data_IF_893252741877
#
_entry.id   IF_893252741877
#
_cell.length_a   1.000
_cell.length_b   1.000
_cell.length_c   1.000
_cell.angle_alpha   90.00
_cell.angle_beta   90.00
_cell.angle_gamma   90.00
#
_symmetry.space_group_name_H-M   'P 1'
#
loop_
_entity.id
_entity.type
_entity.pdbx_description
1 polymer ?
#
# COMPACT_ATOMS: atom_id res chain seq x y z
N UNK A 1 -20.13 -16.20 -4.60
CA UNK A 1 -19.73 -15.89 -3.33
C UNK A 1 -18.31 -14.51 -3.84
N UNK A 2 -18.95 -13.49 -3.79
CA UNK A 2 -17.87 -12.88 -4.18
C UNK A 2 -16.18 -13.13 -2.92
N UNK A 3 -14.96 -13.25 -3.84
CA UNK A 3 -14.26 -13.59 -2.51
C UNK A 3 -13.34 -12.22 -2.25
N UNK A 4 -12.87 -11.95 -1.23
CA UNK A 4 -12.41 -10.58 -0.35
C UNK A 4 -11.88 -10.11 -1.31
N UNK A 5 -12.34 -8.31 -1.50
CA UNK A 5 -11.27 -7.26 -2.23
C UNK A 5 -10.16 -7.30 -1.54
N UNK A 6 -8.75 -8.05 -2.07
CA UNK A 6 -7.32 -7.84 -1.61
C UNK A 6 -7.14 -6.61 -1.57
N UNK A 7 -7.42 -5.38 -0.43
CA UNK A 7 -6.91 -4.47 -0.06
C UNK A 7 -6.16 -4.66 1.22
N UNK A 8 -4.82 -4.51 0.82
CA UNK A 8 -3.40 -4.49 1.49
C UNK A 8 -3.53 -4.39 3.12
N UNK A 9 -5.15 -5.12 3.88
CA UNK A 9 -4.98 -5.57 5.15
C UNK A 9 -6.09 -4.11 5.50
N UNK A 10 -7.50 -4.24 5.34
CA UNK A 10 -8.15 -3.51 5.93
C UNK A 10 -8.39 -3.78 7.49
N UNK A 11 -7.55 -4.89 8.06
CA UNK A 11 -8.11 -5.19 9.51
C UNK A 11 -7.06 -4.94 10.76
N UNK A 12 -6.31 -4.47 10.44
CA UNK A 12 -5.25 -3.69 11.15
C UNK A 12 -5.72 -2.49 12.36
N UNK A 13 -5.42 -2.34 13.47
CA UNK A 13 -6.07 -1.64 14.16
C UNK A 13 -5.41 -0.30 14.79
N UNK A 14 -5.75 0.74 14.58
CA UNK A 14 -4.70 2.23 14.77
C UNK A 14 -3.40 1.62 15.73
N UNK A 15 -3.82 0.98 16.71
CA UNK A 15 -2.64 0.71 17.81
C UNK A 15 -1.59 0.06 17.56
N UNK A 16 -1.30 -0.55 16.58
CA UNK A 16 -0.39 -1.63 16.12
C UNK A 16 0.30 -0.58 14.65
N UNK A 17 -0.44 0.43 14.19
CA UNK A 17 0.87 1.04 13.20
C UNK A 17 1.57 2.18 13.70
N UNK A 18 2.73 1.78 13.90
CA UNK A 18 4.04 2.87 14.43
C UNK A 18 3.96 3.85 13.61
N UNK A 19 4.00 5.18 13.60
CA UNK A 19 4.77 5.82 12.94
C UNK A 19 5.93 6.22 12.16
N UNK A 20 6.03 6.42 11.19
CA UNK A 20 7.44 6.04 10.27
C UNK A 20 7.69 5.89 8.96
N UNK A 21 8.57 6.05 8.59
CA UNK A 21 8.72 5.42 7.16
C UNK A 21 9.22 3.90 6.59
N UNK A 22 8.52 3.15 5.94
CA UNK A 22 8.95 2.11 5.61
C UNK A 22 9.17 1.41 4.28
N UNK A 23 10.34 1.19 3.94
CA UNK A 23 10.72 1.45 2.64
C UNK A 23 11.01 -0.24 1.98
N UNK A 24 10.28 -0.84 1.48
CA UNK A 24 10.53 -2.17 1.12
C UNK A 24 12.06 -2.52 0.22
N UNK A 25 12.61 -1.60 0.22
CA UNK A 25 14.35 -2.12 -0.27
C UNK A 25 15.44 -2.26 0.73
N UNK A 26 14.61 -1.81 1.76
CA UNK A 26 15.86 -1.31 3.22
C UNK A 26 14.89 -2.77 3.95
N UNK A 27 15.74 -3.68 5.24
CA UNK A 27 15.76 -5.12 5.94
C UNK A 27 14.29 -3.66 6.94
N UNK A 28 12.97 -4.10 6.76
CA UNK A 28 12.02 -3.02 7.90
C UNK A 28 11.58 -4.04 9.14
N UNK A 29 12.39 -3.56 9.91
CA UNK A 29 12.01 -4.01 11.45
C UNK A 29 11.08 -3.75 12.04
N UNK A 30 10.28 -3.99 12.59
CA UNK A 30 8.87 -3.39 13.87
C UNK A 30 9.02 -4.65 14.76
N UNK A 31 8.75 -4.25 16.06
CA UNK A 31 8.31 -4.82 17.04
C UNK A 31 6.85 -5.29 17.26
N UNK A 32 5.96 -4.79 16.23
CA UNK A 32 4.61 -5.27 16.03
C UNK A 32 4.06 -6.19 15.08
N UNK A 33 4.19 -7.34 15.71
CA UNK A 33 3.85 -8.56 14.60
C UNK A 33 2.77 -8.86 13.42
N UNK A 34 1.91 -7.52 13.57
CA UNK A 34 0.37 -7.46 13.11
C UNK A 34 1.15 -6.16 11.76
N UNK A 35 1.78 -5.57 12.02
CA UNK A 35 2.34 -4.58 11.33
C UNK A 35 3.64 -5.25 10.22
N UNK A 36 4.05 -6.26 11.13
CA UNK A 36 5.32 -7.05 10.78
C UNK A 36 4.56 -7.87 9.48
N UNK A 37 3.15 -8.54 9.73
CA UNK A 37 2.94 -9.29 8.24
C UNK A 37 2.04 -8.55 7.09
N UNK A 38 1.48 -6.75 7.60
CA UNK A 38 1.43 -6.04 6.65
C UNK A 38 2.71 -5.92 5.84
N UNK A 39 3.34 -5.25 5.51
CA UNK A 39 4.68 -4.93 5.43
C UNK A 39 5.32 -6.04 4.36
N UNK A 40 4.84 -7.34 5.18
CA UNK A 40 5.89 -8.97 4.72
C UNK A 40 4.42 -8.80 3.23
N UNK A 41 2.96 -8.87 3.46
CA UNK A 41 2.20 -8.66 2.62
C UNK A 41 2.31 -7.90 1.24
N UNK A 42 2.99 -6.14 1.96
CA UNK A 42 3.30 -5.12 0.50
C UNK A 42 4.53 -5.69 -0.36
N UNK A 43 5.39 -6.15 0.57
CA UNK A 43 6.67 -7.03 -0.36
C UNK A 43 6.12 -8.18 -1.13
N UNK A 44 5.31 -8.80 -0.71
CA UNK A 44 5.40 -9.78 -1.47
C UNK A 44 4.16 -9.38 -2.71
N UNK A 45 3.09 -8.29 -2.14
CA UNK A 45 2.13 -7.89 -3.53
C UNK A 45 3.18 -6.74 -4.95
N UNK A 46 4.34 -6.73 -4.53
CA UNK A 46 5.51 -5.98 -5.55
C UNK A 46 6.03 -7.07 -6.50
N UNK A 47 5.99 -8.09 -5.54
CA UNK A 47 6.74 -9.33 -6.15
C UNK A 47 5.86 -10.16 -7.43
N UNK A 48 4.62 -10.47 -6.55
CA UNK A 48 3.58 -10.89 -7.41
C UNK A 48 3.36 -10.22 -8.28
N UNK A 49 3.70 -8.90 -8.59
CA UNK A 49 2.99 -7.65 -9.60
C UNK A 49 4.14 -7.83 -11.05
N UNK A 50 5.32 -7.53 -10.62
CA UNK A 50 6.43 -8.21 -11.36
C UNK A 50 6.71 -9.26 -11.61
N UNK A 51 6.03 -10.53 -11.64
CA UNK A 51 6.19 -11.83 -12.25
C UNK A 51 4.98 -11.41 -13.36
N UNK A 52 3.60 -10.22 -13.06
CA UNK A 52 2.91 -10.66 -13.46
C UNK A 52 2.61 -9.72 -14.97
N UNK A 53 3.79 -8.67 -14.91
CA UNK A 53 3.16 -7.27 -15.16
C UNK A 53 4.47 -6.82 -15.91
N UNK A 54 4.51 -7.35 -17.28
CA UNK A 54 6.06 -6.67 -17.73
C UNK A 54 6.95 -5.56 -18.10
N UNK A 55 5.49 -4.38 -17.89
CA UNK A 55 5.56 -2.98 -18.03
C UNK A 55 5.96 -2.68 -15.95
N UNK A 56 6.27 -3.71 -15.27
CA UNK A 56 6.07 -3.79 -13.85
C UNK A 56 7.91 -3.54 -13.36
N UNK A 57 8.94 -3.31 -13.54
CA UNK A 57 10.00 -3.86 -13.56
C UNK A 57 10.44 -2.78 -12.34
N UNK A 58 11.38 -4.11 -11.45
CA UNK A 58 12.19 -3.57 -10.37
C UNK A 58 11.44 -2.80 -9.32
N UNK A 59 10.08 -2.99 -8.86
CA UNK A 59 9.20 -2.33 -8.35
C UNK A 59 9.65 -2.08 -6.83
N UNK A 60 9.53 -1.11 -5.93
CA UNK A 60 9.80 -0.69 -4.58
C UNK A 60 8.58 0.10 -4.13
N UNK A 61 8.09 -0.01 -2.98
CA UNK A 61 7.03 0.70 -1.94
C UNK A 61 7.57 1.28 -0.84
N UNK A 62 6.96 2.53 -0.89
CA UNK A 62 7.16 3.34 0.30
C UNK A 62 5.38 3.29 1.28
N UNK A 63 5.72 2.90 2.28
CA UNK A 63 4.91 2.95 3.30
C UNK A 63 5.16 4.28 4.29
N UNK A 64 4.46 5.76 4.32
CA UNK A 64 4.59 6.90 4.98
C UNK A 64 3.47 6.81 6.53
N UNK A 65 3.70 6.77 7.31
CA UNK A 65 2.67 6.93 8.31
C UNK A 65 3.01 8.42 9.28
N UNK A 66 1.89 8.62 9.19
CA UNK A 66 2.18 10.07 9.70
C UNK A 66 0.86 10.29 10.51
N UNK A 67 1.30 11.48 11.90
CA UNK A 67 -0.25 11.83 12.50
C UNK A 67 0.00 13.42 12.84
N UNK A 68 -0.62 14.20 11.83
CA UNK A 68 -1.00 15.15 12.10
C UNK A 68 -1.60 15.85 13.09
N UNK A 69 -2.88 14.95 13.50
CA UNK A 69 -4.08 15.14 14.21
C UNK A 69 -4.17 14.13 15.38
N UNK A 70 -4.64 14.90 16.94
CA UNK A 70 -4.56 13.58 17.97
C UNK A 70 -5.86 12.48 17.42
N UNK A 71 -5.38 11.17 17.24
CA UNK A 71 -6.58 10.24 17.07
C UNK A 71 -6.19 9.63 15.38
N UNK A 72 -5.74 10.67 14.90
CA UNK A 72 -5.53 9.92 13.62
C UNK A 72 -4.16 9.92 12.50
N UNK A 73 -4.33 8.80 12.05
CA UNK A 73 -3.53 8.13 11.70
C UNK A 73 -3.23 8.56 9.79
N UNK A 74 -2.53 9.03 9.16
CA UNK A 74 -2.36 9.22 7.79
C UNK A 74 -1.27 8.27 7.58
N UNK A 75 -1.88 7.09 6.56
CA UNK A 75 -0.80 6.93 5.94
C UNK A 75 -0.98 6.54 4.51
N UNK A 76 0.53 6.86 3.78
CA UNK A 76 0.82 7.10 2.74
C UNK A 76 1.25 5.66 1.96
N UNK A 77 1.05 4.97 0.86
CA UNK A 77 1.32 4.24 0.39
C UNK A 77 2.02 4.65 -0.76
N UNK A 78 3.10 4.36 -1.48
CA UNK A 78 3.73 4.81 -2.25
C UNK A 78 4.48 3.51 -3.28
N UNK A 79 4.54 3.47 -4.76
CA UNK A 79 4.89 2.30 -5.51
C UNK A 79 5.39 2.69 -6.47
N UNK A 80 6.64 2.30 -7.00
CA UNK A 80 7.27 3.08 -8.07
C UNK A 80 7.95 2.04 -9.11
N UNK A 81 7.83 1.97 -9.61
CA UNK A 81 8.80 0.84 -10.69
C UNK A 81 9.15 1.46 -12.11
N UNK A 82 9.74 0.66 -12.75
CA UNK A 82 10.40 1.31 -13.87
C UNK A 82 9.61 0.47 -15.23
N UNK A 83 9.18 0.89 -16.39
CA UNK A 83 8.24 0.67 -17.04
C UNK A 83 8.90 0.23 -18.16
N UNK A 84 8.75 -0.57 -19.73
CA UNK A 84 9.21 -1.12 -20.20
C UNK A 84 10.25 0.36 -20.91
N UNK A 85 9.51 0.92 -21.04
CA UNK A 85 10.13 2.20 -21.33
C UNK A 85 11.63 2.74 -21.02
N UNK A 86 11.91 2.11 -19.67
CA UNK A 86 13.09 2.77 -18.69
C UNK A 86 12.57 4.12 -18.30
N UNK A 87 11.24 4.26 -17.96
CA UNK A 87 10.45 5.18 -17.43
C UNK A 87 10.27 5.07 -16.29
N UNK A 88 10.57 5.83 -15.20
CA UNK A 88 10.16 5.63 -13.47
C UNK A 88 8.63 5.73 -14.08
N UNK A 89 7.68 5.08 -12.97
CA UNK A 89 6.28 5.18 -13.24
C UNK A 89 6.14 5.40 -11.59
N UNK A 90 5.06 5.92 -11.17
CA UNK A 90 4.71 5.57 -9.58
C UNK A 90 2.93 5.67 -9.27
N UNK A 91 2.73 5.09 -8.41
CA UNK A 91 1.63 5.08 -8.27
C UNK A 91 1.52 5.46 -6.12
N UNK A 92 0.29 6.33 -6.28
CA UNK A 92 0.24 7.07 -4.48
C UNK A 92 -1.15 6.80 -3.89
N UNK A 93 -1.52 6.08 -3.26
CA UNK A 93 -2.60 5.95 -2.11
C UNK A 93 -2.55 6.60 -0.67
N UNK A 94 -3.81 7.32 -0.36
CA UNK A 94 -3.21 7.95 1.19
C UNK A 94 -5.00 6.87 1.62
N UNK A 95 -4.69 6.31 3.18
CA UNK A 95 -5.44 6.42 3.32
C UNK A 95 -5.65 6.95 5.26
N UNK A 96 -6.82 6.79 5.88
CA UNK A 96 -6.67 7.43 7.10
C UNK A 96 -7.98 6.58 8.26
N UNK A 97 -6.73 6.40 9.20
CA UNK A 97 -6.70 5.62 10.08
C UNK A 97 -7.04 6.12 11.76
N UNK A 98 -8.16 6.24 12.09
CA UNK A 98 -8.96 6.96 13.53
C UNK A 98 -8.67 5.51 14.17
N UNK A 99 -8.36 6.53 15.39
CA UNK A 99 -7.62 5.70 16.90
C UNK A 99 -9.43 4.57 17.27
N UNK A 100 -10.22 4.65 17.11
CA UNK A 100 -11.91 4.04 16.97
C UNK A 100 -11.82 2.84 15.97
N UNK A 101 -11.45 3.08 14.98
CA UNK A 101 -11.54 2.34 13.86
C UNK A 101 -10.50 1.23 13.43
N UNK A 102 -11.59 0.01 13.21
CA UNK A 102 -10.79 -1.00 12.51
C UNK A 102 -10.22 -0.79 11.36
N UNK A 103 -10.76 0.05 10.13
CA UNK A 103 -10.94 0.01 9.10
C UNK A 103 -10.70 1.28 8.65
N UNK A 104 -9.46 1.36 7.66
CA UNK A 104 -9.08 2.37 7.28
C UNK A 104 -9.89 2.96 6.04
N UNK A 105 -10.24 3.90 6.18
CA UNK A 105 -10.79 5.25 5.18
C UNK A 105 -9.77 5.39 4.40
N UNK A 106 -10.52 5.40 2.67
CA UNK A 106 -10.09 6.29 1.81
C UNK A 106 -10.76 7.14 1.19
N UNK A 107 -10.11 8.28 1.48
CA UNK A 107 -10.58 9.41 1.38
C UNK A 107 -9.69 10.40 -0.09
N UNK A 108 -10.25 10.15 -1.01
CA UNK A 108 -9.69 10.78 -1.97
C UNK A 108 -9.76 9.94 -3.62
N UNK A 109 -10.89 9.54 -4.36
CA UNK A 109 -10.50 9.22 -5.88
C UNK A 109 -10.10 10.15 -6.54
N UNK A 110 -8.70 10.68 -6.65
CA UNK A 110 -7.61 11.21 -7.80
C UNK A 110 -7.84 10.25 -8.39
N UNK A 111 -8.64 9.94 -9.83
CA UNK A 111 -8.39 9.16 -11.18
C UNK A 111 -7.13 10.07 -11.61
N UNK A 112 -5.89 9.01 -11.11
CA UNK A 112 -4.46 9.67 -12.38
C UNK A 112 -4.35 7.77 -12.71
N UNK A 113 -4.24 7.84 -13.53
CA UNK A 113 -3.80 6.57 -14.57
C UNK A 113 -3.12 5.20 -13.54
N UNK A 114 -4.48 4.52 -13.02
CA UNK A 114 -3.99 3.46 -12.65
C UNK A 114 -3.60 2.76 -13.98
N UNK A 115 -2.78 1.84 -13.81
CA UNK A 115 -2.34 1.41 -15.05
C UNK A 115 -3.46 0.16 -15.25
N UNK A 116 -3.83 -0.04 -16.55
CA UNK A 116 -4.87 -0.96 -17.18
C UNK A 116 -5.50 -1.77 -17.05
N UNK A 117 -4.42 -2.36 -16.05
CA UNK A 117 -4.39 -4.22 -15.21
C UNK A 117 -4.93 -3.93 -13.99
N UNK A 118 -4.55 -2.61 -12.91
CA UNK A 118 -5.01 -2.74 -11.81
C UNK A 118 -6.47 -1.97 -11.77
N UNK A 119 -7.17 -1.57 -13.35
CA UNK A 119 -8.54 -1.04 -13.13
C UNK A 119 -8.74 -2.64 -13.95
N UNK A 120 -8.64 -4.03 -14.32
CA UNK A 120 -9.11 -4.97 -14.88
C UNK A 120 -9.86 -5.61 -13.68
N UNK A 121 -9.74 -5.39 -12.25
CA UNK A 121 -10.13 -6.41 -11.05
C UNK A 121 -11.57 -5.71 -10.53
N UNK A 122 -11.41 -4.15 -10.87
CA UNK A 122 -12.58 -3.43 -10.61
C UNK A 122 -13.77 -3.51 -11.22
N UNK A 123 -13.87 -3.87 -12.43
CA UNK A 123 -15.30 -4.32 -13.47
C UNK A 123 -15.07 -5.79 -14.15
N UNK A 124 -15.91 -6.17 -13.02
CA UNK A 124 -16.76 -7.55 -13.56
C UNK A 124 -17.53 -7.76 -12.21
#
# INVERSE_FOLDING_TARGET
MPEEKVGISRKIGYKHIPLGTYDTREPITTDDAEFAKLLDKFVHLLEDWEEKAPDFNDPWGLLTVTQDQANLKHLRWEITWISDAGTEEYFKQDYWLHKGSYYWEQYGRKKFGVPEFLEMQNGG
#
